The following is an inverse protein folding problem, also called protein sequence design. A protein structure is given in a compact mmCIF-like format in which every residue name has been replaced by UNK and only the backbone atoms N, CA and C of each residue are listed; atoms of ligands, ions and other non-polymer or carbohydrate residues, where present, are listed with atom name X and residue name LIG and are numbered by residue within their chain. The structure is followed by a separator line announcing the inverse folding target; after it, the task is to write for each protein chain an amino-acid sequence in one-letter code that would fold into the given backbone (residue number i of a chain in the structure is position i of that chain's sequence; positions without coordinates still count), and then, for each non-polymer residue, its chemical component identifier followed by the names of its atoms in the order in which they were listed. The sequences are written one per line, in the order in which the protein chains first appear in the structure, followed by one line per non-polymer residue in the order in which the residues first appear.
data_IF_901754140991
#
_entry.id   IF_901754140991
#
_cell.length_a   1.000
_cell.length_b   1.000
_cell.length_c   1.000
_cell.angle_alpha   90.00
_cell.angle_beta   90.00
_cell.angle_gamma   90.00
#
_symmetry.space_group_name_H-M   'P 1'
#
loop_
_entity.id
_entity.type
_entity.pdbx_description
1 polymer ?
#
# COMPACT_ATOMS: atom_id res chain seq x y z
N UNK A 1 -6.38 -8.08 -13.21
CA UNK A 1 -5.50 -8.66 -12.49
C UNK A 1 -3.96 -8.04 -12.33
N UNK A 2 -3.59 -7.78 -11.12
CA UNK A 2 -2.33 -6.71 -10.91
C UNK A 2 -1.49 -8.01 -10.58
N UNK A 3 -0.17 -7.74 -11.26
CA UNK A 3 0.95 -8.51 -11.58
C UNK A 3 2.11 -8.14 -10.47
N UNK A 4 2.74 -9.21 -10.18
CA UNK A 4 4.29 -8.59 -8.97
C UNK A 4 4.60 -7.76 -9.77
N UNK A 5 5.01 -7.43 -11.20
CA UNK A 5 5.98 -6.38 -11.50
C UNK A 5 5.39 -4.90 -11.86
N UNK A 6 4.05 -5.20 -11.67
CA UNK A 6 3.19 -3.66 -11.71
C UNK A 6 3.52 -3.21 -10.38
N UNK A 7 3.52 -4.32 -9.08
CA UNK A 7 3.23 -3.76 -7.94
C UNK A 7 4.69 -2.90 -7.68
N UNK A 8 5.96 -4.34 -7.91
CA UNK A 8 7.39 -3.93 -8.00
C UNK A 8 7.51 -1.85 -8.29
N UNK A 9 6.68 -1.57 -9.67
CA UNK A 9 7.36 -0.74 -10.65
C UNK A 9 6.12 0.39 -9.70
N UNK A 10 5.53 0.18 -9.65
CA UNK A 10 4.96 0.97 -8.75
C UNK A 10 5.27 1.79 -7.04
N UNK A 11 6.35 1.20 -6.48
CA UNK A 11 6.75 1.03 -5.39
C UNK A 11 6.52 0.30 -4.18
N UNK A 12 5.73 -0.75 -4.81
CA UNK A 12 5.23 -1.64 -3.57
C UNK A 12 6.41 -2.66 -3.22
N UNK A 13 6.78 -3.19 -2.06
CA UNK A 13 8.04 -3.90 -1.89
C UNK A 13 7.45 -4.75 -0.91
N UNK A 14 7.71 -6.14 -1.28
CA UNK A 14 6.89 -7.23 -0.43
C UNK A 14 7.30 -7.10 1.03
N UNK A 15 6.60 -7.27 1.91
CA UNK A 15 6.83 -7.13 3.51
C UNK A 15 6.23 -8.38 4.54
N UNK A 16 6.86 -10.06 3.99
CA UNK A 16 6.62 -10.80 3.83
C UNK A 16 5.50 -11.59 4.08
N UNK A 17 5.43 -13.03 4.28
CA UNK A 17 4.25 -13.99 4.03
C UNK A 17 3.90 -14.43 5.43
N UNK A 18 2.62 -14.57 4.88
CA UNK A 18 2.14 -15.54 6.97
C UNK A 18 0.79 -16.24 6.08
N UNK A 19 0.68 -17.14 6.39
CA UNK A 19 -0.82 -18.24 6.11
C UNK A 19 -1.25 -18.19 5.03
N UNK A 20 0.10 -17.87 3.73
CA UNK A 20 0.15 -18.01 2.62
C UNK A 20 -0.44 -16.89 1.72
N UNK A 21 -0.58 -15.66 2.60
CA UNK A 21 -0.64 -15.20 2.56
C UNK A 21 0.69 -13.71 2.19
N UNK A 22 0.70 -13.47 0.94
CA UNK A 22 1.75 -12.38 0.31
C UNK A 22 1.59 -10.64 0.79
N UNK A 23 2.37 -9.97 2.10
CA UNK A 23 2.10 -8.72 2.41
C UNK A 23 2.56 -8.08 1.67
N UNK A 24 2.93 -6.40 0.68
CA UNK A 24 3.07 -5.82 0.31
C UNK A 24 3.08 -4.31 0.40
N UNK A 25 4.13 -3.39 1.09
CA UNK A 25 3.65 -1.95 1.84
C UNK A 25 4.22 -1.09 0.55
N UNK A 26 3.94 0.25 0.80
CA UNK A 26 4.33 1.29 0.11
C UNK A 26 4.06 2.76 0.89
N UNK A 27 5.09 2.94 1.92
CA UNK A 27 5.44 3.72 2.99
C UNK A 27 4.32 3.53 3.84
N UNK A 28 4.23 2.48 4.12
CA UNK A 28 3.00 2.43 5.77
C UNK A 28 1.97 2.22 4.93
N UNK A 29 1.58 2.22 3.69
CA UNK A 29 0.15 1.55 3.09
C UNK A 29 0.43 0.11 2.89
N UNK A 30 -0.51 -0.99 3.57
CA UNK A 30 -0.30 -1.94 3.60
C UNK A 30 -1.31 -2.96 2.61
N UNK A 31 -1.16 -3.37 1.70
CA UNK A 31 -1.58 -4.66 1.14
C UNK A 31 -1.66 -6.21 1.13
N UNK A 32 -2.47 -7.25 0.94
CA UNK A 32 -2.67 -8.30 1.36
C UNK A 32 -2.74 -9.05 -0.17
N UNK A 33 -2.15 -9.80 -0.92
CA UNK A 33 -2.52 -11.09 -1.80
C UNK A 33 -3.05 -12.02 -1.03
N UNK A 34 -3.91 -12.64 -0.95
CA UNK A 34 -4.79 -13.72 -0.36
C UNK A 34 -4.14 -15.23 -1.08
N UNK A 35 -3.84 -15.21 -2.12
CA UNK A 35 -3.44 -16.33 -2.89
C UNK A 35 -2.06 -16.55 -2.82
N UNK A 36 -1.00 -15.63 -2.41
CA UNK A 36 0.47 -16.32 -2.35
C UNK A 36 0.90 -15.27 -3.82
N UNK A 37 2.24 -15.22 -3.67
CA UNK A 37 2.93 -14.80 -4.92
C UNK A 37 3.51 -15.40 -6.02
N UNK A 38 3.28 -16.70 -5.97
CA UNK A 38 3.62 -17.85 -6.78
C UNK A 38 2.02 -18.22 -7.47
N UNK A 39 0.88 -17.75 -7.33
CA UNK A 39 0.05 -18.14 -7.46
C UNK A 39 -0.84 -16.71 -8.44
N UNK A 40 -0.61 -15.60 -8.79
CA UNK A 40 -0.29 -14.72 -9.28
C UNK A 40 -1.96 -14.55 -10.72
N UNK A 41 -1.92 -15.89 -10.84
CA UNK A 41 -3.34 -16.08 -11.82
C UNK A 41 -4.66 -15.69 -11.21
N UNK A 42 -4.50 -15.87 -9.64
CA UNK A 42 -5.84 -15.45 -9.41
C UNK A 42 -5.77 -14.83 -8.00
N UNK A 43 -4.50 -13.58 -7.73
CA UNK A 43 -4.24 -12.80 -6.90
C UNK A 43 -5.57 -11.96 -6.85
N UNK A 44 -5.86 -11.93 -5.48
CA UNK A 44 -6.97 -10.86 -4.45
C UNK A 44 -6.23 -10.22 -3.77
N UNK A 45 -5.92 -8.87 -4.13
CA UNK A 45 -5.37 -7.82 -3.65
C UNK A 45 -6.26 -7.19 -3.00
N UNK A 46 -5.96 -6.94 -1.76
CA UNK A 46 -6.94 -6.35 -0.69
C UNK A 46 -6.00 -5.40 0.03
N UNK A 47 -6.71 -4.16 0.52
CA UNK A 47 -6.38 -3.53 1.94
C UNK A 47 -7.95 -2.24 2.17
N UNK A 48 -7.20 -2.22 3.33
CA UNK A 48 -8.61 -1.29 3.92
C UNK A 48 -9.77 -1.00 3.62
N UNK A 49 -10.30 -2.38 3.58
CA UNK A 49 -11.59 -3.17 3.19
C UNK A 49 -11.79 -2.91 1.69
N UNK A 50 -11.18 -2.60 0.76
CA UNK A 50 -10.62 -2.63 -0.35
C UNK A 50 -10.36 -3.98 -1.69
N UNK A 51 -11.06 -4.68 -2.38
CA UNK A 51 -9.87 -5.74 -3.44
C UNK A 51 -9.87 -4.72 -4.73
N UNK A 52 -8.81 -4.55 -4.89
CA UNK A 52 -7.85 -3.87 -6.12
C UNK A 52 -8.01 -5.34 -7.21
N UNK A 53 -8.17 -4.87 -8.27
CA UNK A 53 -8.42 -5.55 -9.53
C UNK A 53 -7.20 -4.98 -10.87
N UNK A 54 -7.15 -3.37 -10.43
CA UNK A 54 -6.28 -2.85 -11.58
C UNK A 54 -5.13 -1.96 -10.75
N UNK A 55 -4.20 -2.06 -11.33
CA UNK A 55 -2.50 -0.86 -10.82
C UNK A 55 -3.72 0.69 -10.37
N UNK A 56 -4.02 1.17 -11.52
CA UNK A 56 -4.90 2.12 -11.28
C UNK A 56 -5.22 2.30 -10.24
N UNK A 57 -6.94 1.42 -9.78
CA UNK A 57 -7.53 1.40 -8.66
C UNK A 57 -6.42 1.34 -6.92
N UNK A 58 -5.29 0.52 -7.38
CA UNK A 58 -4.60 0.46 -5.82
C UNK A 58 -4.02 1.99 -5.74
N UNK A 59 -3.41 2.30 -6.93
CA UNK A 59 -2.54 3.79 -7.27
C UNK A 59 -3.47 4.56 -6.59
N UNK A 60 -5.06 5.04 -7.14
CA UNK A 60 -5.94 5.66 -6.67
C UNK A 60 -5.89 5.53 -5.05
N UNK A 61 -6.56 4.80 -4.87
CA UNK A 61 -6.73 4.29 -2.61
C UNK A 61 -5.34 4.66 -2.60
N UNK A 62 -3.93 4.25 -2.91
CA UNK A 62 -2.96 4.95 -2.40
C UNK A 62 -2.60 6.48 -2.10
N UNK A 63 -2.99 7.38 -3.44
CA UNK A 63 -2.99 8.52 -3.24
C UNK A 63 -4.08 9.28 -2.41
N UNK A 64 -5.00 8.97 -1.90
CA UNK A 64 -5.84 9.02 -1.16
C UNK A 64 -5.83 8.68 -0.28
N UNK A 65 -4.99 7.60 0.57
CA UNK A 65 -4.37 7.48 1.99
C UNK A 65 -3.49 8.25 2.11
N UNK A 66 -2.47 8.85 1.19
CA UNK A 66 -1.50 9.12 1.45
C UNK A 66 -1.75 10.81 1.46
N UNK A 67 -2.97 10.85 1.41
CA UNK A 67 -3.33 12.85 1.28
C UNK A 67 -3.86 12.80 2.59
N UNK A 68 -4.71 11.80 3.40
CA UNK A 68 -5.29 11.82 4.59
C UNK A 68 -4.35 12.04 5.29
N UNK A 69 -2.97 11.03 5.38
CA UNK A 69 -2.58 10.88 6.04
C UNK A 69 -1.46 12.58 6.09
N UNK A 70 -1.16 12.65 5.54
CA UNK A 70 -0.63 14.25 5.37
C UNK A 70 -1.34 15.12 6.03
N UNK A 71 -2.85 14.83 5.72
CA UNK A 71 -3.51 15.98 5.96
C UNK A 71 -3.59 16.24 7.72
N UNK A 72 -3.31 14.81 8.25
CA UNK A 72 -3.35 14.68 9.57
C UNK A 72 -2.18 14.82 10.39
N UNK A 73 -1.03 14.93 9.50
CA UNK A 73 0.06 14.66 10.39
C UNK A 73 1.42 15.81 10.16
N UNK A 74 0.91 16.42 8.96
CA UNK A 74 1.83 17.98 8.49
C UNK A 74 1.69 19.36 9.47
N UNK A 75 0.29 19.43 9.91
CA UNK A 75 0.29 20.52 10.92
C UNK A 75 1.44 20.03 12.24
N UNK A 76 1.38 19.06 12.86
CA UNK A 76 1.82 17.96 13.89
C UNK A 76 3.40 18.44 13.23
N UNK A 77 4.20 17.72 12.45
CA UNK A 77 5.51 18.30 11.43
C UNK A 77 5.71 19.30 11.98
N UNK A 78 5.10 19.99 11.62
CA UNK A 78 5.41 21.65 11.31
C UNK A 78 5.43 22.34 12.67
N UNK A 79 4.64 22.21 13.42
CA UNK A 79 4.47 22.35 15.24
C UNK A 79 6.12 21.90 16.03
N UNK A 80 6.43 20.29 15.59
CA UNK A 80 7.91 20.07 15.86
C UNK A 80 8.92 20.85 15.81
N UNK A 81 9.12 21.24 14.18
CA UNK A 81 9.79 21.70 13.83
C UNK A 81 10.25 23.10 14.00
N UNK A 82 8.69 23.92 14.38
CA UNK A 82 9.10 25.16 14.80
C UNK A 82 9.67 25.06 16.45
N UNK A 83 9.22 24.11 16.83
CA UNK A 83 9.29 24.11 18.77
C UNK A 83 11.13 24.16 18.49
N UNK A 84 11.64 23.43 17.86
CA UNK A 84 13.38 23.25 17.68
C UNK A 84 14.06 24.38 17.31
N UNK A 85 13.89 25.61 17.14
CA UNK A 85 14.15 27.16 16.20
C UNK A 85 14.79 27.59 17.87
#
# INVERSE_FOLDING_TARGET
MIKYQELIDNGFVEDGEWNGRDYFTKNGFNIVSHCGISRWNKNNLSGYGKQFETIEELNDAYRKWAEKFIEKYEPRLIAIKESLK
#
